data_IF_382603670908
#
_entry.id   IF_382603670908
#
_cell.length_a   1.000
_cell.length_b   1.000
_cell.length_c   1.000
_cell.angle_alpha   90.00
_cell.angle_beta   90.00
_cell.angle_gamma   90.00
#
_symmetry.space_group_name_H-M   'P 1'
#
loop_
_entity.id
_entity.type
_entity.pdbx_description
1 polymer ?
#
# COMPACT_ATOMS: atom_id res chain seq x y z
N UNK A 1 0.02 49.32 33.79
CA UNK A 1 0.52 48.19 32.76
C UNK A 1 -0.34 46.88 32.57
N UNK A 2 -0.22 46.69 31.11
CA UNK A 2 -1.10 45.51 30.25
C UNK A 2 -2.48 45.77 30.62
N UNK A 3 -3.49 46.18 29.35
CA UNK A 3 -3.51 45.92 27.96
C UNK A 3 -4.31 44.26 27.58
N UNK A 4 -5.38 44.67 26.99
CA UNK A 4 -6.03 43.88 26.25
C UNK A 4 -7.58 43.21 26.30
N UNK A 5 -8.42 43.77 25.95
CA UNK A 5 -10.06 42.89 25.77
C UNK A 5 -9.90 42.05 24.38
N UNK A 6 -10.37 40.79 24.63
CA UNK A 6 -10.85 40.08 23.45
C UNK A 6 -11.76 39.99 23.45
N UNK A 7 -13.30 40.11 23.22
CA UNK A 7 -14.41 39.33 22.80
C UNK A 7 -14.32 39.05 21.47
N UNK A 8 -14.49 37.59 21.08
CA UNK A 8 -15.60 37.21 20.13
C UNK A 8 -15.84 35.63 20.06
N UNK A 9 -17.40 35.31 20.05
CA UNK A 9 -18.11 34.25 19.41
C UNK A 9 -16.83 33.23 18.72
N UNK A 10 -17.37 32.03 19.34
CA UNK A 10 -17.21 30.82 19.24
C UNK A 10 -17.08 30.19 17.43
N UNK A 11 -15.72 29.79 16.90
CA UNK A 11 -16.04 29.47 15.78
C UNK A 11 -16.23 28.13 16.33
N UNK A 12 -17.21 27.42 15.54
CA UNK A 12 -17.62 26.26 15.22
C UNK A 12 -16.90 25.78 14.12
N UNK A 13 -15.32 25.45 14.72
CA UNK A 13 -14.52 24.64 14.00
C UNK A 13 -14.92 23.28 14.00
N UNK A 14 -16.05 22.53 13.31
CA UNK A 14 -16.42 21.32 13.40
C UNK A 14 -14.99 21.04 12.77
N UNK A 15 -14.70 20.36 13.80
CA UNK A 15 -12.98 19.47 13.08
C UNK A 15 -13.66 18.19 12.41
N UNK A 16 -13.95 17.98 12.22
CA UNK A 16 -14.64 16.53 11.44
C UNK A 16 -13.54 16.11 10.73
N UNK A 17 -12.55 16.17 10.68
CA UNK A 17 -12.40 15.05 9.97
C UNK A 17 -11.48 15.44 8.55
N UNK A 18 -10.32 15.84 8.55
CA UNK A 18 -9.88 16.22 7.10
C UNK A 18 -9.68 14.35 7.18
N UNK A 19 -10.43 13.73 6.30
CA UNK A 19 -10.28 12.05 5.66
C UNK A 19 -8.76 12.96 5.03
N UNK A 20 -7.87 12.01 5.55
CA UNK A 20 -6.54 11.65 5.00
C UNK A 20 -6.63 11.75 3.80
N UNK A 21 -6.38 13.01 2.37
CA UNK A 21 -6.41 12.56 0.76
C UNK A 21 -5.20 11.10 0.40
N UNK A 22 -5.82 10.37 0.02
CA UNK A 22 -5.32 8.61 -0.41
C UNK A 22 -3.45 9.43 -0.57
N UNK A 23 -2.55 8.97 -0.37
CA UNK A 23 -1.66 8.58 -0.50
C UNK A 23 -1.24 8.42 -1.86
N UNK A 24 -2.34 7.87 -2.57
CA UNK A 24 -2.29 7.79 -4.24
C UNK A 24 -2.85 7.68 -4.82
N UNK A 25 -2.46 9.16 -5.52
CA UNK A 25 -2.74 10.30 -6.46
C UNK A 25 -3.87 9.32 -7.84
N UNK A 26 -3.33 8.61 -7.50
CA UNK A 26 -4.03 7.19 -8.94
C UNK A 26 -5.14 7.25 -8.79
N UNK A 27 -5.70 6.69 -7.91
CA UNK A 27 -6.82 6.55 -6.47
C UNK A 27 -7.82 7.94 -7.23
N UNK A 28 -7.09 9.15 -6.68
CA UNK A 28 -8.04 10.32 -6.35
C UNK A 28 -8.30 11.34 -7.81
N UNK A 29 -7.84 10.86 -8.53
CA UNK A 29 -8.29 11.20 -9.67
C UNK A 29 -9.22 10.30 -10.83
N UNK A 30 -8.93 8.27 -10.51
CA UNK A 30 -10.18 7.59 -10.54
C UNK A 30 -10.62 7.21 -9.18
N UNK A 31 -11.53 7.37 -8.46
CA UNK A 31 -12.06 6.50 -7.47
C UNK A 31 -12.71 5.61 -7.56
N UNK A 32 -13.00 4.89 -8.31
CA UNK A 32 -13.56 3.45 -8.81
C UNK A 32 -13.20 2.62 -10.11
N UNK A 33 -12.52 1.40 -9.37
CA UNK A 33 -12.34 0.59 -10.50
C UNK A 33 -10.72 0.08 -10.63
N UNK A 34 -10.59 -0.40 -11.64
CA UNK A 34 -9.02 -0.87 -11.82
C UNK A 34 -8.56 0.65 -12.75
N UNK A 35 -7.32 1.04 -12.19
CA UNK A 35 -6.52 1.96 -13.12
C UNK A 35 -5.26 1.38 -14.02
N UNK A 36 -4.62 1.32 -14.99
CA UNK A 36 -3.76 0.83 -15.44
C UNK A 36 -2.82 1.75 -15.72
N UNK A 37 -1.41 1.55 -15.70
CA UNK A 37 -0.50 2.02 -16.27
C UNK A 37 0.58 1.27 -16.82
N UNK A 38 1.11 1.41 -17.96
CA UNK A 38 1.95 1.65 -19.09
C UNK A 38 3.50 1.26 -19.46
N UNK A 39 4.39 0.87 -19.08
CA UNK A 39 5.66 0.82 -20.10
C UNK A 39 5.71 2.33 -21.28
N UNK A 40 6.32 2.43 -21.37
CA UNK A 40 6.91 3.34 -22.75
C UNK A 40 6.40 2.55 -24.15
N UNK A 41 7.02 1.06 -24.06
CA UNK A 41 6.72 -0.27 -24.85
C UNK A 41 5.54 -0.63 -25.25
N UNK A 42 4.01 0.04 -24.10
CA UNK A 42 3.10 -0.06 -24.36
C UNK A 42 2.73 -1.52 -23.44
N UNK A 43 3.62 -1.62 -22.66
CA UNK A 43 3.18 -3.53 -21.85
C UNK A 43 2.56 -2.90 -20.19
N UNK A 44 1.81 -3.60 -20.17
CA UNK A 44 1.00 -3.40 -18.69
C UNK A 44 2.23 -3.45 -17.66
N UNK A 45 2.19 -2.40 -16.67
CA UNK A 45 3.18 -1.72 -15.64
C UNK A 45 2.96 -1.99 -14.29
N UNK A 46 1.27 -1.63 -14.59
CA UNK A 46 0.61 -1.80 -12.72
C UNK A 46 -1.23 -1.81 -13.02
N UNK A 47 -1.29 -2.67 -12.13
CA UNK A 47 -3.23 -2.57 -11.62
C UNK A 47 -3.51 -2.20 -10.76
N UNK A 48 -4.09 -0.83 -10.13
CA UNK A 48 -4.50 -0.24 -8.87
C UNK A 48 -5.76 -0.22 -8.97
N UNK A 49 -6.46 -1.40 -7.31
CA UNK A 49 -7.88 -1.23 -7.60
C UNK A 49 -7.96 -0.31 -6.41
N UNK A 50 -9.17 0.61 -7.22
CA UNK A 50 -9.59 2.00 -6.49
C UNK A 50 -11.11 1.63 -6.24
N UNK A 51 -11.16 2.47 -4.64
CA UNK A 51 -12.86 2.41 -4.31
C UNK A 51 -12.92 3.72 -3.58
N UNK A 52 -13.50 4.32 -3.52
CA UNK A 52 -14.06 6.02 -3.09
C UNK A 52 -12.75 6.39 -3.11
N UNK A 53 -12.26 6.99 -3.89
CA UNK A 53 -10.90 7.37 -3.83
C UNK A 53 -9.40 7.07 -3.13
N UNK A 54 -9.44 5.61 -2.95
CA UNK A 54 -8.83 4.57 -2.23
C UNK A 54 -8.40 3.33 -2.33
N UNK A 55 -6.94 3.10 -2.22
CA UNK A 55 -6.64 1.81 -2.77
C UNK A 55 -7.31 0.29 -1.91
N UNK A 56 -8.52 -0.29 -2.45
CA UNK A 56 -9.10 -1.29 -1.80
C UNK A 56 -8.97 -2.89 -2.64
N UNK A 57 -8.78 -3.42 -2.70
CA UNK A 57 -8.61 -4.52 -3.51
C UNK A 57 -6.94 -5.17 -3.78
N UNK A 58 -7.03 -5.91 -4.60
CA UNK A 58 -5.81 -6.76 -5.31
C UNK A 58 -5.21 -5.17 -5.73
N UNK A 59 -4.13 -5.25 -5.98
CA UNK A 59 -2.92 -4.25 -7.02
C UNK A 59 -1.84 -5.37 -7.31
N UNK A 60 -1.58 -5.21 -9.05
CA UNK A 60 -0.48 -5.90 -9.25
C UNK A 60 0.15 -4.91 -9.62
N UNK A 61 2.02 -5.03 -9.77
CA UNK A 61 3.18 -4.81 -10.78
C UNK A 61 3.38 -6.07 -11.52
N UNK A 62 3.75 -5.57 -12.62
CA UNK A 62 4.18 -6.21 -13.38
C UNK A 62 6.23 -5.37 -13.74
N UNK A 63 6.64 -6.70 -14.52
CA UNK A 63 8.13 -6.44 -15.08
C UNK A 63 7.79 -6.24 -16.26
N UNK A 64 8.33 -5.76 -17.59
CA UNK A 64 8.40 -5.06 -18.83
C UNK A 64 8.63 -6.46 -19.25
N UNK A 65 8.77 -7.76 -19.27
CA UNK A 65 8.23 -8.65 -19.72
C UNK A 65 7.36 -9.21 -19.70
N UNK A 66 6.23 -8.69 -19.08
CA UNK A 66 4.74 -9.09 -18.35
C UNK A 66 4.62 -10.03 -17.29
N UNK A 67 5.86 -10.50 -16.62
CA UNK A 67 6.00 -11.50 -15.44
C UNK A 67 5.04 -10.51 -14.28
N UNK A 68 4.10 -11.17 -13.55
CA UNK A 68 4.08 -10.41 -12.10
C UNK A 68 5.33 -10.32 -11.44
N UNK A 69 5.56 -9.21 -11.29
CA UNK A 69 6.62 -8.47 -9.63
C UNK A 69 5.83 -8.74 -8.60
N UNK A 70 4.99 -8.06 -8.35
CA UNK A 70 4.18 -7.88 -6.79
C UNK A 70 2.99 -8.15 -7.04
N UNK A 71 2.32 -8.58 -5.81
CA UNK A 71 0.87 -8.92 -5.56
C UNK A 71 0.15 -7.91 -3.98
N UNK A 72 -0.68 -7.23 -3.87
CA UNK A 72 -0.59 -6.96 -2.71
C UNK A 72 -2.16 -6.71 -2.15
N UNK A 73 -2.25 -7.04 -1.02
CA UNK A 73 -4.08 -6.33 -1.09
C UNK A 73 -3.73 -5.24 -0.48
N UNK A 74 -4.63 -4.23 -0.74
CA UNK A 74 -5.09 -3.27 0.17
C UNK A 74 -6.50 -2.97 0.70
N UNK A 75 -6.62 -2.15 2.03
CA UNK A 75 -8.17 -2.16 2.30
C UNK A 75 -8.04 -0.23 3.10
N UNK A 76 -8.85 0.78 1.89
CA UNK A 76 -8.52 1.93 2.74
C UNK A 76 -7.38 2.43 2.35
N UNK A 77 -6.33 1.91 1.45
CA UNK A 77 -5.20 2.50 1.09
C UNK A 77 -4.00 1.66 2.19
N UNK A 78 -4.51 0.82 3.34
CA UNK A 78 -3.31 0.28 4.41
C UNK A 78 -3.52 -1.03 3.74
N UNK A 79 -2.21 -1.78 3.06
CA UNK A 79 -2.29 -3.06 3.07
C UNK A 79 -2.64 -4.00 3.71
N UNK A 80 -2.83 -5.32 3.83
CA UNK A 80 -3.37 -6.39 4.40
C UNK A 80 -3.15 -7.25 3.92
N UNK A 81 -3.11 -8.75 4.50
CA UNK A 81 -2.87 -9.94 4.26
C UNK A 81 -1.57 -10.19 4.02
N UNK A 82 -1.04 -11.13 2.77
CA UNK A 82 -0.32 -11.51 2.27
C UNK A 82 0.09 -10.50 0.73
N UNK A 83 1.06 -9.96 1.04
CA UNK A 83 2.10 -9.48 -0.27
C UNK A 83 3.14 -10.37 -0.79
N UNK A 84 3.16 -10.67 -2.09
CA UNK A 84 3.85 -11.91 -2.68
C UNK A 84 4.46 -10.84 -3.71
N UNK A 85 6.05 -11.06 -3.76
CA UNK A 85 6.78 -10.62 -4.52
C UNK A 85 7.41 -11.55 -5.48
N UNK A 86 7.51 -11.53 -6.91
CA UNK A 86 8.46 -12.77 -7.83
C UNK A 86 9.82 -11.63 -8.30
N UNK A 87 10.64 -12.78 -8.67
CA UNK A 87 11.79 -12.52 -9.88
C UNK A 87 10.99 -12.19 -10.67
N UNK A 88 12.01 -11.95 -11.83
CA UNK A 88 11.58 -11.22 -13.38
C UNK A 88 11.81 -12.66 -14.09
N UNK A 89 12.10 -14.54 -13.46
CA UNK A 89 12.07 -15.51 -13.88
C UNK A 89 10.46 -16.37 -13.48
N UNK A 90 9.48 -15.50 -12.78
CA UNK A 90 8.50 -16.13 -12.23
C UNK A 90 8.76 -16.59 -10.61
N UNK A 91 10.15 -16.86 -10.30
CA UNK A 91 10.30 -17.43 -9.32
C UNK A 91 10.02 -17.15 -8.12
N UNK A 92 9.51 -17.51 -7.06
CA UNK A 92 9.07 -16.59 -5.42
C UNK A 92 10.33 -15.84 -4.73
N UNK A 93 9.65 -14.46 -4.87
CA UNK A 93 11.37 -13.61 -4.28
C UNK A 93 10.75 -13.38 -2.71
N UNK A 94 9.60 -13.24 -2.35
CA UNK A 94 9.35 -12.64 -1.18
C UNK A 94 7.78 -13.16 -0.75
N UNK A 95 7.33 -13.25 1.06
CA UNK A 95 6.52 -13.36 0.98
C UNK A 95 5.76 -12.62 2.73
N UNK A 96 5.06 -11.74 3.06
CA UNK A 96 5.12 -10.53 3.81
C UNK A 96 3.98 -10.73 4.21
N UNK A 97 3.72 -10.82 5.45
CA UNK A 97 1.92 -10.67 5.96
C UNK A 97 2.06 -9.01 6.36
N UNK A 98 1.05 -8.58 6.53
CA UNK A 98 0.85 -7.27 6.85
C UNK A 98 -0.87 -7.38 7.58
N UNK A 99 -0.87 -6.17 8.72
CA UNK A 99 -2.40 -6.09 9.16
C UNK A 99 -2.10 -4.49 9.48
N UNK A 100 -2.98 -3.73 8.59
CA UNK A 100 -3.48 -2.52 9.37
C UNK A 100 -2.30 -1.66 8.71
N UNK A 101 -1.81 -2.18 7.54
CA UNK A 101 -0.34 -1.45 6.80
C UNK A 101 0.72 -1.68 7.27
N UNK A 102 0.95 -2.73 8.72
CA UNK A 102 2.31 -3.35 9.72
C UNK A 102 2.51 -4.32 8.87
N UNK A 103 3.85 -4.81 9.02
CA UNK A 103 4.34 -6.33 8.97
C UNK A 103 3.73 -7.04 10.34
N UNK A 104 3.29 -7.81 9.91
CA UNK A 104 2.01 -9.18 11.35
C UNK A 104 2.05 -10.25 10.62
N UNK A 105 2.80 -11.07 11.09
CA UNK A 105 3.16 -12.80 10.56
C UNK A 105 4.74 -12.75 10.16
N UNK A 106 4.46 -13.92 9.19
CA UNK A 106 6.00 -14.19 8.56
C UNK A 106 6.11 -13.49 7.48
N UNK A 107 7.14 -13.13 7.44
CA UNK A 107 8.00 -12.39 6.25
C UNK A 107 9.51 -13.05 6.37
N UNK A 108 9.09 -14.00 4.64
CA UNK A 108 10.09 -14.67 4.23
C UNK A 108 10.49 -14.17 2.95
N UNK A 109 12.21 -14.31 2.87
CA UNK A 109 12.88 -13.98 1.58
C UNK A 109 13.61 -14.92 0.70
N UNK A 110 13.39 -15.34 -0.66
CA UNK A 110 14.42 -16.44 -0.95
C UNK A 110 15.39 -15.74 -2.05
N UNK A 111 16.31 -16.45 -2.21
CA UNK A 111 17.07 -16.58 -3.41
C UNK A 111 16.14 -16.96 -4.52
N UNK A 112 17.03 -16.85 -6.13
CA UNK A 112 16.34 -17.37 -7.37
C UNK A 112 16.03 -18.62 -7.27
N UNK A 113 17.75 -19.84 -6.32
CA UNK A 113 17.02 -21.02 -6.07
C UNK A 113 15.92 -21.59 -5.43
N UNK A 114 15.42 -20.27 -4.65
CA UNK A 114 14.40 -21.14 -3.55
C UNK A 114 14.61 -20.79 -2.21
N UNK A 115 16.03 -21.15 -1.86
CA UNK A 115 16.64 -20.82 -0.88
C UNK A 115 16.15 -19.77 -0.27
N UNK A 116 16.12 -20.25 1.76
CA UNK A 116 15.67 -19.03 2.26
C UNK A 116 16.63 -18.00 2.71
N UNK A 117 16.71 -17.02 1.78
CA UNK A 117 18.01 -16.13 2.44
C UNK A 117 17.17 -15.28 3.44
N UNK A 118 16.13 -15.10 4.20
CA UNK A 118 15.98 -14.97 5.27
C UNK A 118 14.55 -14.88 5.72
N UNK A 119 14.27 -15.37 7.11
CA UNK A 119 13.01 -15.79 7.84
C UNK A 119 13.30 -14.78 9.13
N UNK A 120 12.26 -13.82 9.02
CA UNK A 120 11.45 -13.33 10.40
C UNK A 120 9.84 -13.42 10.82
N UNK A 121 9.46 -12.80 11.66
CA UNK A 121 8.27 -13.10 11.91
C UNK A 121 7.93 -11.72 13.00
N UNK A 122 7.17 -10.99 12.32
CA UNK A 122 6.50 -9.92 12.89
C UNK A 122 5.07 -10.02 13.97
N UNK A 123 5.20 -8.89 14.88
CA UNK A 123 3.92 -8.29 15.54
C UNK A 123 3.39 -6.87 15.52
N UNK A 124 2.43 -6.75 14.78
CA UNK A 124 2.41 -4.91 14.82
C UNK A 124 3.50 -4.04 14.40
N UNK A 125 4.27 -4.82 13.02
CA UNK A 125 5.42 -4.17 12.88
C UNK A 125 6.73 -4.11 13.52
N UNK A 126 6.59 -5.07 14.95
CA UNK A 126 7.95 -5.21 15.41
C UNK A 126 8.36 -7.07 15.32
N UNK A 127 9.87 -7.03 15.28
CA UNK A 127 10.19 -8.33 14.77
C UNK A 127 10.09 -8.96 16.13
N UNK A 128 10.33 -10.14 16.02
CA UNK A 128 9.93 -11.05 17.28
C UNK A 128 11.26 -12.46 17.16
N UNK A 129 11.89 -11.87 18.28
CA UNK A 129 13.30 -12.96 18.72
C UNK A 129 13.09 -13.95 18.79
#
# INVERSE_FOLDING_TARGET
MIKYAIVLSLIVISPYLALADSPFPVCKDNPNGIVKDYYESGKLKTEWMCKDGHLNGITNLYYENGQLHKESNYVNDERQDITTSWYKGGELKSVCNFKDGKLNGEHKILNKDGSIKELAYYKNGVELD
#
